data_IF_916146017770
#
_entry.id   IF_916146017770
#
_cell.length_a   1.000
_cell.length_b   1.000
_cell.length_c   1.000
_cell.angle_alpha   90.00
_cell.angle_beta   90.00
_cell.angle_gamma   90.00
#
_symmetry.space_group_name_H-M   'P 1'
#
loop_
_entity.id
_entity.type
_entity.pdbx_description
1 polymer ?
#
# COMPACT_ATOMS: atom_id res chain seq x y z
N UNK A 1 10.25 55.95 24.34
CA UNK A 1 8.96 55.39 24.81
C UNK A 1 8.86 53.50 24.55
N UNK A 2 9.12 52.77 25.59
CA UNK A 2 8.69 52.68 27.07
C UNK A 2 7.57 52.87 26.70
N UNK A 3 6.92 51.34 26.73
CA UNK A 3 5.93 50.71 28.07
C UNK A 3 5.74 49.05 27.68
N UNK A 4 5.53 48.14 28.42
CA UNK A 4 5.87 47.57 29.68
C UNK A 4 5.54 46.52 30.18
N UNK A 5 5.87 45.49 30.82
CA UNK A 5 5.77 44.40 31.54
C UNK A 5 4.29 43.52 31.69
N UNK A 6 4.17 42.37 31.95
CA UNK A 6 4.71 41.45 33.19
C UNK A 6 5.32 40.32 33.34
N UNK A 7 5.64 39.93 34.21
CA UNK A 7 6.37 38.84 34.79
C UNK A 7 5.66 37.66 36.16
N UNK A 8 5.35 36.74 35.82
CA UNK A 8 5.41 35.80 36.83
C UNK A 8 5.10 35.99 38.37
N UNK A 9 4.36 34.62 38.71
CA UNK A 9 4.76 33.87 40.24
C UNK A 9 3.85 32.86 40.64
N UNK A 10 4.70 31.73 41.20
CA UNK A 10 4.28 30.70 41.66
C UNK A 10 3.74 31.11 43.36
N UNK A 11 2.78 30.44 44.15
CA UNK A 11 3.08 30.37 45.45
C UNK A 11 2.23 29.09 45.89
N UNK A 12 3.36 28.27 46.81
CA UNK A 12 2.96 26.76 47.89
C UNK A 12 2.17 27.79 48.91
N UNK A 13 1.49 26.91 49.59
CA UNK A 13 1.06 26.84 51.20
C UNK A 13 0.67 25.45 51.31
N UNK A 14 1.29 24.80 52.67
CA UNK A 14 0.45 23.88 53.37
C UNK A 14 0.33 24.18 54.70
N UNK A 15 -0.42 23.94 55.56
CA UNK A 15 -0.17 23.95 56.93
C UNK A 15 -1.73 23.44 57.43
N UNK A 16 -1.88 22.28 58.19
CA UNK A 16 -3.04 21.57 58.85
C UNK A 16 -3.04 22.23 60.02
N UNK A 17 -3.99 21.55 61.23
CA UNK A 17 -5.49 21.16 61.65
C UNK A 17 -6.33 21.83 62.60
N UNK A 18 -7.30 21.87 62.96
CA UNK A 18 -7.94 21.45 64.07
C UNK A 18 -9.80 20.96 64.25
N UNK A 19 -9.93 20.06 65.34
CA UNK A 19 -11.19 19.41 65.35
C UNK A 19 -11.73 20.05 66.19
N UNK A 20 -13.28 19.69 65.90
CA UNK A 20 -14.13 19.21 67.31
C UNK A 20 -15.75 19.29 66.53
N UNK A 21 -16.41 18.28 66.76
CA UNK A 21 -17.74 18.49 67.01
C UNK A 21 -19.18 17.21 66.59
N UNK A 22 -18.54 16.33 67.57
CA UNK A 22 -19.41 15.06 67.84
C UNK A 22 -21.41 15.61 67.44
N UNK A 23 -22.00 14.32 66.51
CA UNK A 23 -23.00 13.59 67.32
C UNK A 23 -23.34 12.63 66.32
N UNK A 24 -23.48 11.70 66.86
CA UNK A 24 -24.12 10.16 66.32
C UNK A 24 -25.53 10.79 65.21
N UNK A 25 -25.47 9.61 64.29
CA UNK A 25 -26.34 8.70 63.87
C UNK A 25 -26.13 7.62 62.99
N UNK A 26 -26.04 6.53 63.71
CA UNK A 26 -26.40 5.11 63.01
C UNK A 26 -26.71 5.06 61.72
N UNK A 27 -26.53 5.07 60.69
CA UNK A 27 -26.63 4.30 59.27
C UNK A 27 -25.96 3.51 58.74
N UNK A 28 -26.09 2.44 59.07
CA UNK A 28 -25.56 0.87 58.16
C UNK A 28 -26.32 1.24 56.90
N UNK A 29 -25.47 1.95 56.33
CA UNK A 29 -25.68 1.87 54.54
C UNK A 29 -24.91 0.66 53.62
N UNK A 30 -24.99 -0.45 53.17
CA UNK A 30 -24.27 -1.12 52.34
C UNK A 30 -23.46 -0.63 51.91
N UNK A 31 -22.41 -1.53 52.02
CA UNK A 31 -21.20 -0.90 50.88
C UNK A 31 -21.73 -1.74 49.86
N UNK A 32 -22.49 -0.61 48.75
CA UNK A 32 -22.66 -0.91 47.13
C UNK A 32 -21.31 -0.16 46.80
N UNK A 33 -20.26 -1.07 47.33
CA UNK A 33 -19.06 -0.39 46.10
C UNK A 33 -19.04 -1.51 45.42
N UNK A 34 -19.24 -0.93 43.87
CA UNK A 34 -18.69 -1.41 42.68
C UNK A 34 -17.20 -2.19 42.54
N UNK A 35 -17.64 -3.00 41.56
CA UNK A 35 -16.02 -3.87 41.68
C UNK A 35 -15.08 -2.69 40.96
N UNK A 36 -13.98 -2.71 41.23
CA UNK A 36 -12.52 -1.78 40.56
C UNK A 36 -11.77 -2.93 40.34
N UNK A 37 -10.83 -1.97 39.26
CA UNK A 37 -9.60 -3.06 38.77
C UNK A 37 -8.66 -3.41 39.80
N UNK A 38 -8.61 -3.50 40.89
CA UNK A 38 -7.96 -3.80 41.89
C UNK A 38 -8.69 -5.17 42.06
N UNK A 39 -9.68 -5.47 42.25
CA UNK A 39 -10.82 -6.84 42.02
C UNK A 39 -10.26 -7.55 40.84
N UNK A 40 -9.88 -7.42 39.52
CA UNK A 40 -8.93 -7.96 38.99
C UNK A 40 -7.77 -8.81 39.07
N UNK A 41 -7.68 -9.98 39.73
CA UNK A 41 -7.03 -10.67 39.78
C UNK A 41 -5.88 -11.14 38.08
N UNK A 42 -4.89 -10.82 38.50
CA UNK A 42 -3.97 -11.21 37.26
C UNK A 42 -3.35 -12.70 37.33
N UNK A 43 -3.89 -13.90 36.21
CA UNK A 43 -3.95 -15.20 35.93
C UNK A 43 -2.66 -15.40 35.30
N UNK A 44 -2.15 -14.80 34.52
CA UNK A 44 -1.35 -15.45 33.98
C UNK A 44 0.18 -14.27 33.31
N UNK A 45 1.39 -14.94 33.63
CA UNK A 45 2.46 -14.05 33.65
C UNK A 45 2.82 -13.06 32.40
N UNK A 46 2.71 -11.54 32.61
CA UNK A 46 3.18 -10.38 31.44
C UNK A 46 1.71 -9.64 31.55
N UNK A 47 0.15 -10.33 31.78
CA UNK A 47 -1.05 -9.86 31.83
C UNK A 47 -0.99 -8.51 32.90
N UNK A 48 -1.62 -7.99 31.77
CA UNK A 48 -2.61 -6.30 32.35
C UNK A 48 -4.03 -6.52 32.78
N UNK A 49 -4.73 -5.47 32.83
CA UNK A 49 -5.89 -5.11 33.41
C UNK A 49 -6.29 -4.00 33.25
N UNK A 50 -7.90 -3.70 32.78
CA UNK A 50 -7.95 -2.43 32.88
C UNK A 50 -9.80 -2.90 32.77
N UNK A 51 -10.39 -1.66 33.68
CA UNK A 51 -11.63 -1.85 33.53
C UNK A 51 -12.49 -0.52 32.20
N UNK A 52 -13.24 -1.33 31.45
CA UNK A 52 -14.55 -0.43 30.53
C UNK A 52 -15.64 -0.75 31.38
N UNK A 53 -16.16 0.79 30.47
CA UNK A 53 -17.51 1.04 30.60
C UNK A 53 -18.15 0.50 29.49
N UNK A 54 -19.14 -0.46 29.71
CA UNK A 54 -20.03 -0.77 28.61
C UNK A 54 -21.28 0.27 28.50
N UNK A 55 -20.97 1.15 28.04
CA UNK A 55 -21.65 2.10 27.27
C UNK A 55 -21.24 2.37 25.49
N UNK A 56 -22.23 3.20 24.82
CA UNK A 56 -21.99 3.58 23.69
C UNK A 56 -20.90 4.93 23.34
N UNK A 57 -20.16 4.32 22.30
CA UNK A 57 -19.10 4.90 22.18
C UNK A 57 -18.11 5.31 23.51
N UNK A 58 -18.00 4.51 24.50
CA UNK A 58 -17.39 4.75 25.43
C UNK A 58 -15.92 4.65 25.20
N UNK A 59 -14.82 4.25 26.47
CA UNK A 59 -13.43 4.56 26.21
C UNK A 59 -12.73 3.17 25.35
N UNK A 60 -12.53 2.70 24.43
CA UNK A 60 -11.75 1.72 23.99
C UNK A 60 -10.68 1.34 24.63
N UNK A 61 -10.21 -0.08 24.60
CA UNK A 61 -9.13 -0.47 24.91
C UNK A 61 -8.07 -0.73 23.77
N UNK A 62 -6.81 -0.06 23.94
CA UNK A 62 -5.72 -0.17 23.22
C UNK A 62 -4.98 -1.94 23.62
N UNK A 63 -5.22 -2.70 22.79
CA UNK A 63 -4.65 -4.26 23.73
C UNK A 63 -2.98 -4.19 23.05
N UNK A 64 -2.64 -3.84 21.85
CA UNK A 64 -0.95 -3.61 21.79
C UNK A 64 -0.40 -1.86 20.67
N UNK A 65 -0.19 -1.08 21.41
CA UNK A 65 0.34 0.35 21.10
C UNK A 65 0.71 0.41 19.41
N UNK A 66 1.19 -1.04 18.90
CA UNK A 66 1.45 -0.40 17.19
C UNK A 66 0.09 -1.00 16.64
N UNK A 67 -1.17 -1.31 17.55
CA UNK A 67 -2.38 -1.43 16.52
C UNK A 67 -2.99 -0.14 16.99
N UNK A 68 -3.44 0.42 16.16
CA UNK A 68 -3.99 1.50 16.18
C UNK A 68 -5.92 1.75 16.20
N UNK A 69 -5.95 0.44 16.35
CA UNK A 69 -7.57 0.28 16.51
C UNK A 69 -7.49 -0.15 18.06
N UNK A 70 -9.03 0.07 18.79
CA UNK A 70 -9.22 -0.39 19.76
C UNK A 70 -10.32 -1.50 19.79
N UNK A 71 -10.49 -2.36 20.70
CA UNK A 71 -11.89 -2.82 21.55
C UNK A 71 -12.56 -1.82 22.53
N UNK A 72 -14.37 -1.92 22.15
CA UNK A 72 -15.22 -1.00 22.97
C UNK A 72 -16.30 -2.14 23.37
N UNK A 73 -17.12 -1.72 24.39
CA UNK A 73 -18.26 -2.15 24.84
C UNK A 73 -19.18 -1.74 24.90
N UNK A 74 -20.25 -2.00 24.14
CA UNK A 74 -21.33 -1.31 23.68
C UNK A 74 -22.43 -1.44 24.87
N UNK A 75 -23.39 -0.81 25.26
CA UNK A 75 -24.20 -1.17 26.22
C UNK A 75 -25.03 -2.36 26.65
N UNK A 76 -25.41 -2.83 25.50
CA UNK A 76 -25.68 -4.30 25.58
C UNK A 76 -24.49 -5.62 26.16
N UNK A 77 -23.23 -4.95 26.27
CA UNK A 77 -22.44 -6.12 26.46
C UNK A 77 -21.64 -6.50 25.13
N UNK A 78 -21.72 -5.96 24.31
CA UNK A 78 -20.92 -6.62 22.98
C UNK A 78 -19.86 -5.95 22.77
N UNK A 79 -18.75 -6.72 22.73
CA UNK A 79 -17.52 -6.57 22.31
C UNK A 79 -16.92 -6.42 21.04
N UNK A 80 -16.48 -5.83 20.76
CA UNK A 80 -16.14 -5.14 19.53
C UNK A 80 -15.17 -4.30 19.10
N UNK A 81 -14.11 -4.35 17.83
CA UNK A 81 -13.63 -3.26 17.38
C UNK A 81 -13.33 -3.48 16.09
N UNK A 82 -12.82 -2.11 14.96
CA UNK A 82 -12.47 -2.54 13.77
C UNK A 82 -11.03 -3.26 13.70
N UNK A 83 -11.20 -4.38 12.67
CA UNK A 83 -10.24 -5.09 12.12
C UNK A 83 -9.98 -6.15 13.80
N UNK A 84 -10.69 -6.16 14.72
CA UNK A 84 -10.54 -7.62 15.53
C UNK A 84 -12.05 -8.56 15.28
N UNK A 85 -11.32 -9.73 15.39
CA UNK A 85 -12.30 -10.94 15.83
C UNK A 85 -12.24 -11.49 16.90
N UNK A 86 -12.75 -12.43 17.54
CA UNK A 86 -13.21 -13.06 18.59
C UNK A 86 -13.68 -14.28 18.50
N UNK A 87 -12.63 -14.91 19.09
CA UNK A 87 -13.62 -16.52 19.45
C UNK A 87 -14.94 -16.84 19.95
N UNK A 88 -15.19 -18.03 20.05
CA UNK A 88 -16.61 -18.27 21.12
C UNK A 88 -15.45 -18.27 22.72
N UNK A 89 -16.55 -17.81 23.14
CA UNK A 89 -16.45 -17.64 24.56
C UNK A 89 -15.85 -19.00 25.27
N UNK A 90 -14.36 -19.37 25.90
CA UNK A 90 -14.69 -20.40 27.05
C UNK A 90 -14.59 -20.27 28.38
N UNK A 91 -15.30 -20.97 29.30
CA UNK A 91 -15.88 -20.83 30.47
C UNK A 91 -15.08 -21.02 31.61
N UNK A 92 -13.37 -20.45 31.31
CA UNK A 92 -12.71 -20.64 31.72
C UNK A 92 -11.61 -19.30 32.15
N UNK A 93 -11.75 -18.96 33.64
CA UNK A 93 -12.00 -17.87 34.33
C UNK A 93 -10.39 -17.43 34.73
N UNK A 94 -9.16 -17.76 34.01
CA UNK A 94 -7.87 -17.48 34.33
C UNK A 94 -7.42 -17.95 32.55
N UNK A 95 -6.90 -17.04 32.72
CA UNK A 95 -5.98 -17.11 30.96
C UNK A 95 -5.08 -17.90 30.67
N UNK A 96 -4.15 -18.54 31.97
CA UNK A 96 -3.40 -19.60 31.95
C UNK A 96 -3.73 -20.60 31.30
N UNK A 97 -5.14 -20.90 31.49
CA UNK A 97 -5.83 -21.79 31.46
C UNK A 97 -7.00 -21.99 29.79
N UNK A 98 -6.77 -20.85 29.50
CA UNK A 98 -7.06 -20.90 28.06
C UNK A 98 -6.51 -22.42 27.01
N UNK A 99 -7.44 -22.51 26.65
CA UNK A 99 -7.35 -23.32 25.39
C UNK A 99 -5.97 -22.54 24.20
N UNK A 100 -5.63 -23.88 23.55
CA UNK A 100 -4.39 -23.56 22.63
C UNK A 100 -5.20 -22.83 21.49
N UNK A 101 -4.83 -21.32 20.86
CA UNK A 101 -6.01 -21.30 19.42
C UNK A 101 -6.48 -21.76 18.75
N UNK A 102 -5.11 -22.83 18.30
CA UNK A 102 -5.78 -24.01 17.06
C UNK A 102 -6.70 -24.55 17.69
N UNK A 103 -7.58 -24.92 18.53
CA UNK A 103 -8.68 -25.08 18.94
C UNK A 103 -9.85 -24.33 18.87
N UNK A 104 -9.76 -22.94 18.20
CA UNK A 104 -10.74 -22.55 18.15
C UNK A 104 -11.16 -22.29 16.24
N UNK A 105 -12.29 -22.51 15.87
CA UNK A 105 -12.63 -23.13 14.97
C UNK A 105 -13.73 -21.89 14.05
N UNK A 106 -14.02 -21.17 14.83
CA UNK A 106 -15.10 -20.23 14.35
C UNK A 106 -14.46 -18.14 15.34
N UNK A 107 -14.79 -17.74 14.01
CA UNK A 107 -14.36 -15.86 14.87
C UNK A 107 -15.69 -15.47 14.32
N UNK A 108 -15.72 -14.53 15.03
CA UNK A 108 -17.05 -13.11 14.92
C UNK A 108 -16.30 -12.11 14.82
N UNK A 109 -16.83 -10.90 13.90
CA UNK A 109 -16.51 -9.72 14.51
C UNK A 109 -16.89 -8.99 15.86
N UNK A 110 -17.95 -10.32 16.59
CA UNK A 110 -18.32 -9.46 17.92
C UNK A 110 -17.69 -10.49 19.09
N UNK A 111 -18.31 -10.29 20.19
CA UNK A 111 -18.46 -11.39 21.47
C UNK A 111 -19.44 -10.50 22.40
N UNK A 112 -20.01 -11.49 22.96
CA UNK A 112 -20.65 -10.76 24.15
C UNK A 112 -19.92 -11.26 25.61
N UNK A 113 -19.29 -9.84 26.46
CA UNK A 113 -18.53 -9.94 27.49
C UNK A 113 -19.48 -10.59 28.69
N UNK A 114 -19.02 -11.49 28.95
CA UNK A 114 -19.51 -12.32 30.15
C UNK A 114 -18.74 -12.71 31.20
N UNK A 115 -18.90 -12.14 32.43
CA UNK A 115 -18.07 -12.54 33.48
C UNK A 115 -17.61 -14.09 33.68
N UNK A 116 -16.15 -14.00 34.16
CA UNK A 116 -15.64 -15.44 34.37
C UNK A 116 -15.48 -16.59 32.60
N UNK A 117 -15.18 -15.20 31.54
CA UNK A 117 -15.16 -16.26 30.14
C UNK A 117 -13.49 -15.48 29.89
N UNK A 118 -13.45 -16.14 29.45
CA UNK A 118 -12.12 -15.87 28.56
C UNK A 118 -12.20 -15.82 26.88
N UNK A 119 -11.48 -15.31 25.68
CA UNK A 119 -11.61 -15.22 24.46
C UNK A 119 -10.18 -15.48 23.90
N UNK A 120 -10.07 -15.94 22.57
CA UNK A 120 -9.02 -15.40 21.90
C UNK A 120 -9.09 -14.37 21.37
N UNK A 121 -8.83 -13.26 20.84
CA UNK A 121 -8.84 -11.79 20.34
C UNK A 121 -8.13 -12.12 19.04
N UNK A 122 -8.45 -11.94 17.68
CA UNK A 122 -7.46 -12.14 16.55
C UNK A 122 -7.38 -10.43 16.14
N UNK A 123 -6.27 -9.84 15.82
CA UNK A 123 -6.20 -9.05 14.84
C UNK A 123 -5.21 -8.96 13.27
N UNK A 124 -6.01 -8.87 12.37
CA UNK A 124 -5.13 -9.46 10.79
C UNK A 124 -4.26 -8.26 10.67
N UNK A 125 -3.06 -8.16 10.12
CA UNK A 125 -2.21 -8.08 9.68
C UNK A 125 -2.18 -8.26 8.32
N UNK A 126 -1.62 -7.26 7.33
CA UNK A 126 -1.20 -8.43 6.18
C UNK A 126 -0.45 -9.06 6.09
N UNK A 127 0.98 -9.38 6.76
CA UNK A 127 1.45 -10.49 6.48
C UNK A 127 1.75 -11.42 8.18
N UNK A 128 0.51 -10.58 8.92
CA UNK A 128 0.60 -11.65 9.99
C UNK A 128 -0.83 -11.15 11.31
N UNK A 129 -0.82 -12.19 11.85
CA UNK A 129 -2.12 -12.44 12.50
C UNK A 129 -1.24 -12.02 14.16
N UNK A 130 -2.19 -11.04 14.98
CA UNK A 130 -2.13 -10.95 16.17
C UNK A 130 -2.85 -11.42 17.01
N UNK A 131 -2.41 -12.24 17.80
CA UNK A 131 -3.27 -13.16 18.92
C UNK A 131 -3.45 -12.94 20.34
N UNK A 132 -4.61 -12.39 20.59
CA UNK A 132 -4.26 -11.81 22.21
C UNK A 132 -5.15 -12.69 22.88
N UNK A 133 -4.73 -13.00 24.53
CA UNK A 133 -5.78 -13.83 25.43
C UNK A 133 -6.26 -12.53 26.20
N UNK A 134 -7.83 -12.75 26.05
CA UNK A 134 -8.76 -11.66 26.90
C UNK A 134 -9.56 -12.44 27.59
N UNK A 135 -9.54 -12.09 29.12
CA UNK A 135 -10.74 -12.32 29.82
C UNK A 135 -11.28 -11.77 30.67
N UNK A 136 -12.62 -11.74 31.21
CA UNK A 136 -13.67 -10.80 31.50
C UNK A 136 -13.46 -11.40 32.68
N UNK A 137 -12.83 -11.04 33.70
CA UNK A 137 -12.79 -11.23 34.99
C UNK A 137 -14.02 -10.75 36.07
N UNK A 138 -15.22 -10.01 35.29
CA UNK A 138 -16.84 -9.50 36.24
C UNK A 138 -17.43 -8.66 35.00
N UNK A 139 -18.41 -9.12 35.32
CA UNK A 139 -19.70 -7.55 34.84
C UNK A 139 -20.44 -7.37 36.02
N UNK A 140 -20.21 -5.71 36.20
CA UNK A 140 -20.62 -5.23 37.36
C UNK A 140 -21.54 -3.70 36.95
N UNK A 141 -22.57 -3.82 36.61
CA UNK A 141 -23.86 -2.72 35.87
C UNK A 141 -22.70 -2.91 34.28
N UNK A 142 -22.23 -0.73 34.33
CA UNK A 142 -21.42 -0.61 33.36
C UNK A 142 -20.41 -1.09 33.30
N UNK A 143 -19.60 -1.30 34.60
CA UNK A 143 -18.05 -1.65 34.81
C UNK A 143 -17.96 -3.09 34.31
N UNK A 144 -16.84 -3.51 33.15
CA UNK A 144 -16.31 -4.32 32.75
C UNK A 144 -14.64 -4.56 33.47
N UNK A 145 -14.52 -5.71 34.11
CA UNK A 145 -13.33 -5.67 34.56
C UNK A 145 -12.44 -6.87 33.76
N UNK A 146 -11.46 -6.85 33.14
CA UNK A 146 -10.67 -7.29 32.20
C UNK A 146 -9.36 -7.80 32.17
N UNK A 147 -9.04 -8.43 32.22
CA UNK A 147 -7.53 -8.97 31.60
C UNK A 147 -7.08 -9.25 30.56
N UNK A 148 -5.53 -9.18 29.97
CA UNK A 148 -5.64 -9.53 28.68
C UNK A 148 -3.67 -9.24 28.20
N UNK A 149 -3.38 -10.32 28.16
CA UNK A 149 -1.80 -10.83 27.57
C UNK A 149 -1.46 -9.80 25.75
N UNK A 150 -0.39 -9.72 26.06
CA UNK A 150 0.75 -8.94 24.65
C UNK A 150 0.04 -9.48 23.37
N UNK A 151 0.12 -9.39 22.22
CA UNK A 151 0.20 -10.33 21.19
C UNK A 151 0.88 -10.94 20.82
N UNK A 152 0.70 -12.70 20.87
CA UNK A 152 1.21 -13.64 19.71
C UNK A 152 1.12 -13.24 18.52
N UNK A 153 2.45 -13.68 17.98
CA UNK A 153 2.09 -13.26 15.86
C UNK A 153 2.29 -14.15 15.29
N UNK A 154 1.51 -14.45 14.63
CA UNK A 154 1.64 -15.62 13.68
C UNK A 154 2.11 -14.74 12.01
N UNK A 155 3.17 -15.39 12.04
CA UNK A 155 3.39 -15.10 10.70
C UNK A 155 2.64 -15.53 9.61
N UNK A 156 2.29 -15.13 8.37
CA UNK A 156 1.06 -15.34 7.18
C UNK A 156 2.23 -15.84 6.34
N UNK A 157 2.77 -17.13 5.83
CA UNK A 157 3.57 -17.46 4.63
C UNK A 157 3.07 -17.06 3.68
N UNK A 158 4.29 -15.65 2.42
CA UNK A 158 3.85 -15.73 1.63
C UNK A 158 4.61 -16.56 0.30
N UNK A 159 4.14 -17.33 -0.13
CA UNK A 159 5.30 -18.35 -1.01
C UNK A 159 6.27 -17.57 -2.28
N UNK A 160 5.08 -16.97 -3.07
CA UNK A 160 5.82 -16.47 -4.44
C UNK A 160 6.39 -14.70 -4.11
N UNK A 161 6.82 -14.56 -2.68
CA UNK A 161 7.06 -12.94 -2.03
C UNK A 161 8.58 -13.21 -3.03
N UNK A 162 9.56 -11.77 -3.67
CA UNK A 162 10.45 -11.98 -4.26
C UNK A 162 11.53 -11.59 -2.50
N UNK A 163 12.84 -13.07 -2.85
CA UNK A 163 13.66 -12.67 -1.86
C UNK A 163 14.79 -11.41 -1.76
N UNK A 164 14.63 -10.20 -0.97
CA UNK A 164 15.96 -9.61 -1.64
C UNK A 164 17.06 -10.01 -1.22
N UNK A 165 18.38 -9.34 -2.39
CA UNK A 165 19.34 -9.70 -2.00
C UNK A 165 20.01 -8.52 -1.58
N UNK A 166 21.39 -8.98 -0.85
CA UNK A 166 22.41 -7.46 -0.06
C UNK A 166 21.74 -6.53 -0.93
N UNK A 167 21.52 -5.07 -0.61
CA UNK A 167 21.29 -3.82 -0.97
C UNK A 167 20.20 -3.68 -2.03
N UNK A 168 19.36 -5.11 -2.04
CA UNK A 168 17.83 -4.80 -2.82
C UNK A 168 16.47 -4.82 -1.92
N UNK A 169 16.87 -3.20 -1.51
CA UNK A 169 15.79 -3.39 -0.04
C UNK A 169 14.66 -3.11 -0.60
N UNK A 170 14.29 -2.48 -1.50
CA UNK A 170 12.62 -1.94 -2.42
C UNK A 170 12.28 -3.42 -3.05
N UNK A 171 13.17 -4.13 -3.25
CA UNK A 171 12.71 -5.38 -4.09
C UNK A 171 11.50 -6.77 -3.26
N UNK A 172 11.54 -6.09 -2.06
CA UNK A 172 9.62 -6.94 -1.15
C UNK A 172 9.01 -5.39 -1.20
N UNK A 173 9.03 -4.53 -2.31
CA UNK A 173 7.74 -3.87 -2.08
C UNK A 173 6.51 -4.56 -2.96
N UNK A 174 5.58 -3.93 -2.50
CA UNK A 174 4.62 -4.51 -3.28
C UNK A 174 4.36 -4.37 -4.84
N UNK A 175 4.74 -2.76 -4.88
CA UNK A 175 4.89 -2.62 -6.82
C UNK A 175 5.91 -3.62 -7.54
N UNK A 176 6.88 -4.53 -6.97
CA UNK A 176 7.67 -5.22 -7.44
C UNK A 176 7.31 -6.27 -8.09
N UNK A 177 6.71 -6.79 -9.49
CA UNK A 177 6.60 -8.02 -10.22
C UNK A 177 7.22 -9.21 -9.45
N UNK A 178 7.65 -10.43 -9.66
CA UNK A 178 8.28 -11.46 -9.02
C UNK A 178 9.42 -11.59 -10.38
N UNK A 179 10.55 -11.06 -9.90
CA UNK A 179 12.15 -11.62 -10.47
C UNK A 179 11.77 -12.47 -10.83
N UNK A 180 12.25 -12.53 -13.01
CA UNK A 180 12.82 -13.79 -13.73
C UNK A 180 14.78 -13.49 -13.60
N UNK A 181 14.56 -15.43 -13.21
CA UNK A 181 15.89 -15.47 -12.92
C UNK A 181 16.77 -15.56 -14.49
N UNK A 182 17.79 -14.37 -14.30
CA UNK A 182 18.82 -14.15 -15.61
C UNK A 182 18.61 -12.74 -15.91
N UNK A 183 17.95 -11.78 -15.94
CA UNK A 183 17.51 -10.47 -15.72
C UNK A 183 18.52 -9.73 -14.40
N UNK A 184 18.20 -8.46 -14.65
CA UNK A 184 19.37 -7.72 -13.73
C UNK A 184 17.86 -6.78 -13.10
N UNK A 185 18.04 -6.68 -11.64
CA UNK A 185 17.34 -5.56 -11.28
C UNK A 185 17.78 -4.57 -10.38
N UNK A 186 17.04 -3.47 -11.00
CA UNK A 186 17.58 -2.28 -10.05
C UNK A 186 16.89 -1.36 -9.56
N UNK A 187 17.41 -0.62 -8.64
CA UNK A 187 16.51 -0.14 -7.31
C UNK A 187 17.05 1.40 -7.45
N UNK A 188 16.35 2.49 -8.44
CA UNK A 188 16.74 4.04 -8.10
C UNK A 188 16.25 4.58 -7.38
N UNK A 189 17.26 5.27 -6.78
CA UNK A 189 16.40 5.85 -4.99
C UNK A 189 17.62 7.59 -4.84
N UNK A 190 16.24 8.35 -4.45
CA UNK A 190 16.75 9.78 -4.48
C UNK A 190 16.73 10.02 -2.72
N UNK A 191 17.20 10.98 -2.50
CA UNK A 191 16.41 11.54 -0.98
C UNK A 191 15.42 13.15 -1.22
N UNK A 192 14.68 12.88 -0.37
CA UNK A 192 13.70 13.47 -0.37
C UNK A 192 12.82 13.45 0.97
N UNK A 193 13.01 14.80 1.31
CA UNK A 193 12.14 15.39 2.72
C UNK A 193 13.13 14.23 3.95
N UNK A 194 14.47 14.07 3.53
CA UNK A 194 15.52 13.96 4.73
C UNK A 194 15.61 12.60 4.56
N UNK A 195 14.57 11.89 3.94
CA UNK A 195 14.29 10.09 3.43
C UNK A 195 14.98 9.52 2.89
N UNK A 196 15.80 8.80 2.05
CA UNK A 196 15.76 7.97 1.17
C UNK A 196 14.63 7.07 0.05
N UNK A 197 14.07 7.43 -0.62
CA UNK A 197 12.93 6.79 -0.92
C UNK A 197 13.26 6.12 -2.69
N UNK A 198 12.45 5.17 -3.33
CA UNK A 198 12.67 4.51 -4.16
C UNK A 198 12.04 5.59 -4.84
N UNK A 199 12.52 6.08 -6.12
CA UNK A 199 11.98 6.74 -7.29
C UNK A 199 11.47 5.54 -8.25
N UNK A 200 11.93 4.82 -9.11
CA UNK A 200 11.17 3.42 -9.81
C UNK A 200 12.51 2.37 -9.66
N UNK A 201 11.80 1.13 -10.04
CA UNK A 201 12.90 0.23 -10.09
C UNK A 201 12.40 -0.81 -11.63
N UNK A 202 13.59 -1.45 -12.14
CA UNK A 202 13.61 -1.98 -13.15
C UNK A 202 14.09 -3.43 -13.25
N UNK A 203 13.07 -4.56 -13.91
CA UNK A 203 14.12 -5.81 -14.14
C UNK A 203 14.25 -5.04 -15.86
N UNK A 204 15.63 -5.47 -15.80
CA UNK A 204 16.55 -5.34 -17.14
C UNK A 204 16.60 -6.94 -17.89
N UNK A 205 16.31 -6.83 -19.05
CA UNK A 205 16.66 -7.46 -20.39
C UNK A 205 17.80 -7.80 -20.79
N UNK A 206 18.72 -8.34 -20.19
CA UNK A 206 19.88 -8.10 -21.28
C UNK A 206 20.16 -8.90 -21.99
N UNK A 207 19.79 -9.34 -22.78
CA UNK A 207 19.31 -10.24 -23.80
C UNK A 207 18.94 -9.35 -24.67
N UNK A 208 17.54 -8.25 -24.42
CA UNK A 208 17.03 -7.78 -25.71
C UNK A 208 16.79 -6.02 -25.13
N UNK A 209 17.97 -5.95 -24.56
CA UNK A 209 18.63 -4.35 -24.11
C UNK A 209 16.97 -3.48 -24.05
N UNK A 210 16.32 -4.39 -23.35
CA UNK A 210 14.55 -3.53 -22.81
C UNK A 210 14.50 -3.99 -21.17
N UNK A 211 13.77 -2.87 -20.65
CA UNK A 211 13.02 -3.36 -19.71
C UNK A 211 11.75 -4.17 -20.00
N UNK A 212 11.82 -5.21 -18.94
CA UNK A 212 10.63 -6.28 -18.74
C UNK A 212 9.55 -5.52 -18.31
N UNK A 213 9.84 -4.74 -17.00
CA UNK A 213 8.79 -3.73 -16.34
C UNK A 213 9.62 -2.51 -15.92
N UNK A 214 9.17 -1.81 -15.24
CA UNK A 214 9.18 -0.23 -14.24
C UNK A 214 8.40 -0.44 -13.59
N UNK A 215 8.85 -0.47 -12.49
CA UNK A 215 7.81 -0.50 -11.32
C UNK A 215 7.98 1.08 -10.59
N UNK A 216 6.89 1.49 -9.53
CA UNK A 216 7.05 2.63 -8.62
C UNK A 216 5.74 2.58 -7.73
N UNK A 217 6.05 3.44 -6.41
CA UNK A 217 5.29 3.74 -5.82
C UNK A 217 4.94 5.43 -5.62
N UNK A 218 3.42 5.48 -5.65
CA UNK A 218 3.09 7.09 -5.04
C UNK A 218 2.64 7.03 -3.51
N UNK A 219 2.72 7.88 -2.79
CA UNK A 219 2.79 8.05 -1.96
C UNK A 219 2.83 9.55 -1.21
N UNK A 220 2.86 10.19 0.11
CA UNK A 220 2.51 11.38 0.51
C UNK A 220 4.32 11.82 0.19
N UNK A 221 5.16 11.53 -0.21
CA UNK A 221 6.15 12.12 -0.27
C UNK A 221 6.47 11.98 -2.01
N UNK A 222 6.34 10.82 -2.79
CA UNK A 222 6.27 10.74 -4.25
C UNK A 222 5.14 10.93 -4.94
N UNK A 223 3.67 11.09 -4.20
CA UNK A 223 2.57 11.83 -4.71
C UNK A 223 2.73 13.20 -5.47
N UNK A 224 3.99 13.62 -4.45
CA UNK A 224 3.36 15.38 -4.82
C UNK A 224 4.19 16.73 -6.27
N UNK A 225 3.50 16.96 -7.06
CA UNK A 225 4.16 18.25 -7.95
C UNK A 225 4.77 19.23 -6.91
N UNK A 226 6.17 19.07 -7.13
CA UNK A 226 7.74 19.91 -6.57
C UNK A 226 8.41 20.52 -7.47
N UNK A 227 8.68 19.86 -8.48
CA UNK A 227 8.97 20.67 -9.85
C UNK A 227 8.35 19.88 -11.14
N UNK A 228 8.69 20.87 -12.31
CA UNK A 228 8.50 20.81 -13.27
C UNK A 228 9.68 19.48 -14.15
N UNK A 229 8.22 18.88 -15.45
CA UNK A 229 9.53 18.49 -16.02
C UNK A 229 10.77 18.37 -16.51
N UNK A 230 11.83 18.22 -17.00
CA UNK A 230 13.05 18.22 -17.24
C UNK A 230 13.06 18.31 -18.34
N UNK A 231 14.37 19.53 -19.19
CA UNK A 231 14.08 18.90 -20.41
C UNK A 231 15.61 18.33 -20.92
N UNK A 232 15.82 17.87 -21.70
CA UNK A 232 16.40 16.86 -22.14
C UNK A 232 18.33 16.42 -21.39
N UNK A 233 17.57 15.45 -20.42
CA UNK A 233 18.56 14.91 -19.35
C UNK A 233 18.68 13.48 -19.69
N UNK A 234 18.48 13.16 -20.99
CA UNK A 234 18.89 11.91 -21.44
C UNK A 234 20.52 11.04 -21.19
N UNK A 235 20.19 10.76 -20.69
CA UNK A 235 21.50 9.92 -20.54
C UNK A 235 21.05 8.01 -19.83
N UNK A 236 22.66 7.14 -20.12
CA UNK A 236 22.68 5.89 -19.56
C UNK A 236 22.65 5.65 -18.42
N UNK A 237 21.72 4.41 -18.32
CA UNK A 237 21.78 4.02 -16.89
C UNK A 237 22.79 3.75 -15.89
N UNK A 238 23.22 4.43 -14.99
CA UNK A 238 24.41 4.24 -14.26
C UNK A 238 24.37 3.07 -13.33
N UNK A 239 23.51 2.40 -13.05
CA UNK A 239 23.53 1.45 -11.91
C UNK A 239 23.64 0.15 -12.82
N UNK A 240 23.03 0.27 -14.26
CA UNK A 240 23.07 -1.30 -15.29
C UNK A 240 24.64 -0.84 -15.28
N UNK A 241 24.83 -2.26 -15.63
CA UNK A 241 26.85 -2.91 -16.27
C UNK A 241 26.77 -2.15 -17.30
N UNK A 242 28.01 -1.77 -17.57
CA UNK A 242 28.82 -1.01 -18.70
C UNK A 242 28.22 -1.90 -19.84
N UNK A 243 28.21 -3.20 -19.96
CA UNK A 243 27.99 -3.85 -21.62
C UNK A 243 26.21 -3.77 -21.40
N UNK A 244 25.97 -3.48 -20.69
CA UNK A 244 24.15 -3.90 -20.80
C UNK A 244 23.67 -2.16 -21.09
N UNK A 245 24.40 -1.11 -21.00
CA UNK A 245 23.66 0.14 -21.00
C UNK A 245 23.53 0.26 -22.62
N UNK A 246 22.53 0.52 -22.97
CA UNK A 246 22.08 1.77 -24.20
C UNK A 246 21.82 2.81 -23.86
N UNK A 247 22.22 3.59 -25.39
CA UNK A 247 22.68 5.15 -25.23
C UNK A 247 21.77 5.64 -26.63
N UNK A 248 21.65 6.77 -26.46
CA UNK A 248 21.20 7.60 -27.73
C UNK A 248 21.44 7.13 -29.06
N UNK A 249 22.14 6.47 -29.85
CA UNK A 249 22.52 6.09 -30.79
C UNK A 249 21.59 4.75 -31.18
N UNK A 250 21.04 4.17 -30.05
CA UNK A 250 19.93 3.38 -30.27
C UNK A 250 18.43 3.98 -30.52
N UNK A 251 18.01 5.37 -29.93
CA UNK A 251 16.66 5.59 -30.05
C UNK A 251 16.53 6.81 -30.94
N UNK A 252 17.19 6.75 -32.42
CA UNK A 252 17.43 7.77 -33.28
C UNK A 252 17.61 7.48 -34.60
N UNK A 253 16.63 8.45 -35.50
CA UNK A 253 16.22 7.86 -36.73
C UNK A 253 16.13 6.61 -37.09
N UNK A 254 15.12 5.87 -36.56
CA UNK A 254 14.46 4.87 -36.33
C UNK A 254 13.02 4.50 -36.44
N UNK A 255 12.06 6.22 -36.67
CA UNK A 255 10.69 6.49 -37.06
C UNK A 255 10.20 6.11 -35.62
N UNK A 256 10.79 5.88 -34.12
CA UNK A 256 10.32 5.52 -32.72
C UNK A 256 10.29 6.41 -31.95
N UNK A 257 9.28 6.90 -31.18
CA UNK A 257 9.42 8.33 -29.84
C UNK A 257 10.36 6.96 -29.02
N UNK A 258 11.13 7.79 -27.96
CA UNK A 258 11.30 8.02 -26.78
C UNK A 258 10.53 7.91 -25.91
N UNK A 259 9.43 6.52 -25.73
CA UNK A 259 8.52 6.33 -24.95
C UNK A 259 8.68 5.95 -23.68
N UNK A 260 8.52 6.68 -22.37
CA UNK A 260 8.74 6.61 -21.14
C UNK A 260 8.40 5.40 -20.98
N UNK A 261 8.58 4.61 -19.68
CA UNK A 261 8.25 3.70 -19.08
C UNK A 261 7.15 4.13 -17.99
N UNK A 262 8.14 4.93 -17.27
CA UNK A 262 8.12 5.53 -15.80
C UNK A 262 8.13 7.35 -16.63
N UNK A 263 6.70 7.49 -16.37
CA UNK A 263 6.74 8.93 -17.68
C UNK A 263 7.38 10.32 -16.15
N UNK A 264 7.80 10.78 -16.64
CA UNK A 264 8.79 11.97 -16.74
C UNK A 264 7.56 12.91 -15.65
N UNK A 265 6.39 13.02 -15.95
CA UNK A 265 5.26 13.45 -14.70
C UNK A 265 4.79 12.64 -13.81
N UNK A 266 5.03 11.68 -13.56
CA UNK A 266 5.18 10.62 -12.52
C UNK A 266 6.08 10.70 -11.64
N UNK A 267 7.16 11.37 -12.01
CA UNK A 267 8.32 11.58 -11.10
C UNK A 267 8.96 12.89 -10.88
N UNK A 268 7.90 13.97 -11.01
CA UNK A 268 7.90 15.14 -10.28
C UNK A 268 8.27 15.84 -8.69
N UNK A 269 8.18 14.76 -7.95
CA UNK A 269 8.48 15.02 -6.53
C UNK A 269 9.89 15.50 -6.34
N UNK A 270 10.59 15.47 -6.94
CA UNK A 270 12.55 15.63 -7.16
C UNK A 270 12.81 16.25 -8.54
N UNK A 271 13.87 17.50 -8.57
CA UNK A 271 14.59 17.08 -10.02
C UNK A 271 15.50 15.99 -10.00
N UNK A 272 15.65 15.30 -9.29
CA UNK A 272 16.67 13.77 -9.23
C UNK A 272 15.65 13.06 -9.78
N UNK A 273 14.70 12.66 -9.34
CA UNK A 273 13.94 11.59 -9.66
C UNK A 273 13.63 12.23 -11.19
N UNK A 274 13.18 13.04 -11.22
CA UNK A 274 12.90 13.40 -12.66
C UNK A 274 13.85 13.03 -13.64
N UNK A 275 14.72 13.74 -13.80
CA UNK A 275 15.95 13.45 -14.17
C UNK A 275 16.49 12.03 -14.54
N UNK A 276 15.84 11.19 -13.53
CA UNK A 276 16.31 9.85 -14.03
C UNK A 276 15.35 8.97 -14.53
N UNK A 277 14.35 9.57 -14.87
CA UNK A 277 12.94 9.22 -15.95
C UNK A 277 13.69 9.33 -17.21
N UNK A 278 14.53 9.88 -17.71
CA UNK A 278 14.93 9.61 -18.56
C UNK A 278 16.35 8.96 -19.11
N UNK A 279 16.33 8.21 -18.36
CA UNK A 279 17.84 6.70 -18.64
C UNK A 279 16.92 6.08 -20.08
N UNK A 280 17.78 5.91 -20.38
CA UNK A 280 17.65 4.80 -21.93
C UNK A 280 17.36 3.51 -20.78
N UNK A 281 16.94 3.16 -20.28
CA UNK A 281 16.73 1.52 -19.68
C UNK A 281 15.45 1.96 -19.13
N UNK A 282 15.17 3.33 -19.18
CA UNK A 282 13.14 3.53 -18.70
C UNK A 282 12.75 3.80 -20.17
N UNK A 283 13.15 3.30 -21.24
CA UNK A 283 12.60 4.29 -22.45
C UNK A 283 12.15 2.91 -23.53
N UNK A 284 11.21 2.92 -24.10
CA UNK A 284 10.48 2.13 -25.55
C UNK A 284 10.64 2.04 -26.52
N UNK A 285 10.89 1.99 -27.67
CA UNK A 285 10.31 2.19 -28.57
C UNK A 285 8.59 2.74 -29.05
N UNK A 286 7.97 3.90 -29.32
CA UNK A 286 6.69 3.94 -29.16
C UNK A 286 6.44 4.98 -30.73
N UNK A 287 5.03 4.28 -31.40
CA UNK A 287 4.68 5.24 -32.02
C UNK A 287 4.42 6.36 -31.33
N UNK A 288 4.52 7.89 -32.70
CA UNK A 288 4.34 9.05 -32.07
C UNK A 288 2.74 9.13 -31.63
N UNK A 289 1.63 9.02 -32.66
CA UNK A 289 0.25 8.67 -32.24
C UNK A 289 -0.28 7.73 -30.93
N UNK A 290 0.59 6.57 -31.05
CA UNK A 290 0.54 5.95 -29.64
C UNK A 290 0.81 6.78 -28.38
N UNK A 291 2.18 7.29 -28.47
CA UNK A 291 2.86 7.97 -27.54
C UNK A 291 2.42 9.13 -26.60
N UNK A 292 2.01 9.96 -28.09
CA UNK A 292 1.64 11.47 -27.11
C UNK A 292 0.10 11.04 -28.21
N UNK A 293 -1.03 10.53 -28.05
CA UNK A 293 -2.64 10.55 -28.09
C UNK A 293 -2.94 9.87 -27.31
N UNK A 294 -2.42 8.22 -27.42
CA UNK A 294 -3.32 7.07 -26.95
C UNK A 294 -2.75 7.09 -25.61
N UNK A 295 -1.01 6.55 -25.57
CA UNK A 295 -0.93 5.90 -24.21
C UNK A 295 -0.77 7.09 -23.35
N UNK A 296 -0.39 8.44 -23.43
CA UNK A 296 -0.41 9.36 -22.52
C UNK A 296 -1.94 9.54 -21.53
N UNK A 297 -3.18 9.05 -22.40
CA UNK A 297 -4.29 9.14 -21.35
C UNK A 297 -4.47 8.26 -20.24
N UNK A 298 -3.46 6.66 -20.47
CA UNK A 298 -3.55 5.99 -19.61
C UNK A 298 -2.63 6.22 -18.27
N UNK A 299 -1.40 7.44 -18.31
CA UNK A 299 -0.47 7.64 -17.96
C UNK A 299 -1.08 8.72 -16.67
N UNK A 300 -2.09 9.73 -16.98
CA UNK A 300 -2.49 10.64 -16.94
C UNK A 300 -3.78 10.53 -15.75
N UNK A 301 -4.74 9.11 -16.18
CA UNK A 301 -5.78 8.36 -15.48
C UNK A 301 -4.85 8.21 -14.19
N UNK A 302 -3.60 7.11 -14.60
CA UNK A 302 -3.06 6.57 -13.40
C UNK A 302 -2.50 7.99 -12.52
N UNK A 303 -2.17 9.16 -12.99
CA UNK A 303 -1.47 10.39 -12.07
C UNK A 303 -3.03 11.19 -11.41
N UNK A 304 -4.38 10.57 -11.88
CA UNK A 304 -5.44 11.72 -11.85
C UNK A 304 -6.19 10.66 -10.19
N UNK A 305 -5.54 9.58 -10.31
CA UNK A 305 -6.24 9.24 -8.72
C UNK A 305 -5.40 9.35 -7.89
N UNK A 306 -3.74 10.17 -7.84
CA UNK A 306 -2.66 10.16 -7.07
C UNK A 306 -3.06 11.58 -6.68
N UNK A 307 -3.50 12.65 -7.71
CA UNK A 307 -2.98 14.02 -7.34
C UNK A 307 -4.55 14.93 -7.52
N UNK A 308 -5.83 14.18 -7.50
CA UNK A 308 -6.91 14.66 -7.33
C UNK A 308 -7.19 16.30 -6.51
N UNK A 309 -7.44 17.44 -6.66
CA UNK A 309 -7.52 18.41 -6.35
C UNK A 309 -5.99 18.68 -4.63
N UNK A 310 -4.68 18.14 -4.88
CA UNK A 310 -3.87 17.89 -4.38
C UNK A 310 -3.83 17.03 -2.82
N UNK A 311 -5.10 16.31 -2.67
CA UNK A 311 -5.38 15.86 -1.47
C UNK A 311 -4.49 13.81 -1.80
N UNK A 312 -3.16 13.90 -1.79
CA UNK A 312 -2.93 12.60 -1.55
C UNK A 312 -3.06 12.19 -0.30
N UNK A 313 -3.76 11.15 0.51
CA UNK A 313 -4.38 10.80 1.09
C UNK A 313 -6.12 10.71 1.26
N UNK A 314 -6.85 11.44 0.19
CA UNK A 314 -7.95 11.57 0.42
C UNK A 314 -8.63 9.93 0.09
N UNK A 315 -8.57 9.43 -0.92
CA UNK A 315 -8.99 8.26 -1.60
C UNK A 315 -8.08 7.14 -1.65
N UNK A 316 -6.47 7.46 -2.14
CA UNK A 316 -5.87 6.40 -1.27
C UNK A 316 -4.47 6.72 -0.90
N UNK A 317 -3.75 6.16 0.24
CA UNK A 317 -2.49 6.99 0.96
C UNK A 317 -1.22 6.09 0.35
N UNK A 318 -1.79 4.89 -0.46
CA UNK A 318 -0.56 4.31 -1.48
C UNK A 318 -1.22 3.59 -2.62
N UNK A 319 -0.20 3.91 -3.52
CA UNK A 319 -0.61 3.38 -4.76
C UNK A 319 0.89 2.48 -5.93
N UNK A 320 0.51 1.54 -5.88
CA UNK A 320 1.82 0.94 -6.51
C UNK A 320 1.51 0.53 -7.68
N UNK A 321 2.84 0.90 -8.95
CA UNK A 321 2.28 0.97 -10.49
C UNK A 321 4.12 0.24 -11.03
N UNK A 322 3.13 -1.06 -11.75
CA UNK A 322 3.96 -2.00 -12.34
C UNK A 322 3.66 -1.56 -14.16
N UNK A 323 4.39 -1.06 -14.83
CA UNK A 323 4.55 -0.76 -16.28
C UNK A 323 5.86 -1.65 -17.62
N UNK A 324 5.02 -1.51 -18.78
CA UNK A 324 6.02 -2.00 -19.87
C UNK A 324 5.34 -2.62 -20.88
N UNK A 325 6.39 -3.17 -21.49
CA UNK A 325 5.81 -3.91 -23.33
C UNK A 325 6.47 -4.60 -23.25
N UNK A 326 5.48 -6.02 -23.64
CA UNK A 326 5.65 -7.05 -24.24
C UNK A 326 7.44 -7.31 -24.85
N UNK A 327 7.88 -8.43 -24.44
CA UNK A 327 9.30 -9.17 -25.04
C UNK A 327 9.11 -10.08 -25.31
N UNK A 328 7.81 -10.84 -25.49
CA UNK A 328 7.98 -12.29 -26.09
C UNK A 328 6.86 -12.21 -27.03
N UNK A 329 5.91 -10.77 -27.24
CA UNK A 329 5.26 -10.59 -28.41
C UNK A 329 5.54 -9.35 -28.66
N UNK A 330 6.41 -9.60 -30.17
CA UNK A 330 7.33 -8.16 -30.79
C UNK A 330 6.45 -7.81 -32.13
N UNK A 331 6.36 -6.77 -32.78
CA UNK A 331 5.70 -6.36 -33.49
C UNK A 331 6.80 -6.54 -35.12
N UNK A 332 6.35 -7.69 -35.40
CA UNK A 332 7.32 -7.93 -36.80
C UNK A 332 6.92 -7.57 -37.46
N UNK A 333 7.72 -7.67 -38.87
CA UNK A 333 7.90 -7.04 -40.27
C UNK A 333 6.74 -6.16 -40.83
N UNK A 334 7.01 -4.98 -39.77
CA UNK A 334 6.01 -3.49 -39.91
C UNK A 334 6.51 -3.02 -40.70
N UNK A 335 5.73 -1.90 -41.03
CA UNK A 335 6.34 -1.10 -41.82
C UNK A 335 5.03 0.61 -41.74
N UNK A 336 5.50 1.49 -41.23
CA UNK A 336 4.87 2.20 -40.79
C UNK A 336 4.43 3.41 -42.05
N UNK A 337 2.86 4.20 -42.10
CA UNK A 337 2.89 4.66 -42.89
C UNK A 337 2.64 6.05 -42.59
N UNK A 338 2.71 6.77 -41.37
CA UNK A 338 3.08 8.28 -40.82
C UNK A 338 4.52 8.24 -40.11
N UNK A 339 5.56 9.25 -40.21
CA UNK A 339 6.52 9.35 -40.01
C UNK A 339 6.39 9.38 -38.15
N UNK A 340 7.10 9.36 -37.39
CA UNK A 340 7.73 9.43 -36.06
C UNK A 340 8.37 10.98 -35.55
N UNK A 341 8.68 11.42 -34.45
CA UNK A 341 8.88 12.50 -34.33
C UNK A 341 10.91 13.12 -34.67
N UNK A 342 11.19 11.61 -35.48
CA UNK A 342 12.30 11.70 -35.54
C UNK A 342 11.84 12.45 -37.56
N UNK A 343 10.99 12.38 -38.02
CA UNK A 343 10.24 12.32 -39.53
C UNK A 343 10.86 10.98 -40.42
N UNK A 344 11.12 9.75 -40.10
CA UNK A 344 11.16 8.53 -40.43
C UNK A 344 10.00 7.62 -39.98
N UNK A 345 9.78 6.84 -40.98
CA UNK A 345 9.04 5.98 -41.16
C UNK A 345 9.33 4.42 -40.00
N UNK A 346 8.37 4.46 -39.01
CA UNK A 346 8.83 3.63 -38.23
C UNK A 346 8.89 2.07 -38.91
N UNK A 347 9.86 0.84 -38.77
CA UNK A 347 9.45 0.02 -39.51
C UNK A 347 10.38 -0.88 -38.46
N UNK A 348 9.93 -2.39 -38.54
CA UNK A 348 10.86 -3.58 -37.81
C UNK A 348 11.09 -4.83 -38.71
N UNK A 349 12.28 -5.21 -38.38
CA UNK A 349 12.27 -6.56 -38.94
C UNK A 349 11.37 -7.78 -38.84
N UNK A 350 11.80 -8.73 -39.10
CA UNK A 350 11.32 -10.23 -38.78
C UNK A 350 11.17 -10.75 -37.51
N UNK A 351 11.64 -10.30 -36.65
CA UNK A 351 12.36 -10.40 -35.32
C UNK A 351 11.79 -9.66 -34.37
N UNK A 352 11.15 -8.08 -35.06
CA UNK A 352 10.54 -7.17 -34.39
C UNK A 352 11.47 -6.28 -33.57
N UNK A 353 12.49 -6.30 -34.72
CA UNK A 353 13.23 -5.30 -33.87
C UNK A 353 13.72 -3.91 -34.71
N UNK A 354 13.81 -3.01 -34.42
CA UNK A 354 14.28 -1.48 -35.11
C UNK A 354 15.39 -1.63 -35.86
N UNK A 355 15.93 -0.63 -37.02
CA UNK A 355 16.56 -0.61 -37.36
C UNK A 355 18.00 -0.45 -36.63
N UNK A 356 17.93 -0.15 -35.45
CA UNK A 356 19.02 -0.25 -34.49
C UNK A 356 19.30 -1.21 -33.23
N UNK A 357 18.33 -2.17 -33.40
CA UNK A 357 18.19 -3.29 -32.64
C UNK A 357 17.68 -3.56 -31.21
N UNK A 358 16.46 -1.99 -30.81
CA UNK A 358 15.42 -2.33 -30.26
C UNK A 358 14.44 -3.12 -30.26
N UNK A 359 14.50 -3.94 -29.54
CA UNK A 359 12.88 -4.79 -29.73
C UNK A 359 11.35 -3.48 -29.75
N UNK A 360 10.41 -4.03 -30.73
CA UNK A 360 9.57 -3.43 -30.55
C UNK A 360 8.35 -3.83 -30.05
N UNK A 361 7.57 -3.50 -28.76
CA UNK A 361 6.29 -4.41 -28.24
C UNK A 361 5.26 -3.87 -29.04
N UNK A 362 4.32 -5.54 -29.26
CA UNK A 362 3.73 -5.51 -29.64
C UNK A 362 2.31 -4.96 -28.50
N UNK A 363 2.54 -5.31 -27.32
CA UNK A 363 1.33 -4.73 -26.63
C UNK A 363 2.52 -3.66 -25.30
N UNK A 364 1.80 -3.09 -24.72
CA UNK A 364 1.55 -2.30 -23.65
C UNK A 364 1.22 -2.58 -22.69
N UNK A 365 1.22 -2.21 -21.18
CA UNK A 365 0.58 -3.10 -20.26
C UNK A 365 0.99 -1.89 -18.57
N UNK A 366 -0.48 -1.67 -17.66
CA UNK A 366 0.23 -1.58 -16.84
C UNK A 366 -0.42 -2.15 -15.58
N UNK A 367 0.11 -2.36 -14.26
CA UNK A 367 -0.55 -3.01 -13.48
C UNK A 367 -1.00 -1.86 -12.41
N UNK A 368 -1.83 -1.66 -11.36
CA UNK A 368 -2.18 -0.66 -10.59
C UNK A 368 -2.87 -1.39 -9.57
N UNK A 369 -2.52 -1.70 -7.98
CA UNK A 369 -2.72 -1.49 -6.83
C UNK A 369 -2.95 -0.59 -6.23
N UNK A 370 -4.05 -0.20 -5.33
CA UNK A 370 -4.00 1.04 -4.49
C UNK A 370 -4.42 0.57 -2.82
N UNK A 371 -4.19 1.48 -2.54
CA UNK A 371 -4.63 1.35 -0.55
C UNK A 371 -6.07 2.30 0.14
N UNK A 372 -6.51 1.90 0.14
CA UNK A 372 -8.07 3.19 0.43
C UNK A 372 -7.31 3.86 1.66
N UNK A 373 -7.60 4.76 1.74
CA UNK A 373 -7.46 5.56 2.64
C UNK A 373 -8.32 5.31 3.89
N UNK A 374 -8.05 5.73 4.98
CA UNK A 374 -9.15 5.43 5.89
C UNK A 374 -9.98 3.90 6.33
N UNK A 375 -10.16 3.34 5.68
CA UNK A 375 -10.47 1.86 5.42
C UNK A 375 -9.96 0.50 6.41
N UNK A 376 -10.52 0.57 8.18
CA UNK A 376 -10.33 -0.55 9.03
C UNK A 376 -11.15 -1.55 9.32
N UNK A 377 -12.01 -1.77 8.17
CA UNK A 377 -12.93 -3.02 8.42
C UNK A 377 -12.62 -4.70 8.26
N UNK A 378 -12.14 -4.41 6.83
CA UNK A 378 -11.18 -5.67 6.64
C UNK A 378 -9.73 -5.34 5.55
N UNK A 379 -8.94 -5.78 6.03
CA UNK A 379 -7.65 -5.79 5.22
C UNK A 379 -7.55 -6.25 3.69
N UNK A 380 -8.48 -7.08 3.42
CA UNK A 380 -8.39 -7.27 2.25
C UNK A 380 -9.15 -6.26 1.01
N UNK A 381 -10.15 -6.14 1.91
CA UNK A 381 -10.90 -4.64 1.41
C UNK A 381 -10.52 -3.47 1.20
N UNK A 382 -9.21 -3.68 1.67
CA UNK A 382 -8.46 -2.32 1.54
C UNK A 382 -7.72 -2.35 0.63
N UNK A 383 -7.39 -3.21 -0.25
CA UNK A 383 -6.76 -2.97 -1.24
C UNK A 383 -7.92 -2.98 -2.24
N UNK A 384 -7.21 -2.76 -3.51
CA UNK A 384 -8.49 -3.04 -5.62
C UNK A 384 -6.79 -2.67 -6.20
N UNK A 385 -7.20 -3.59 -7.27
CA UNK A 385 -6.30 -3.93 -8.17
C UNK A 385 -6.91 -3.20 -9.82
N UNK A 386 -6.09 -3.30 -10.94
CA UNK A 386 -6.73 -2.75 -11.95
C UNK A 386 -5.58 -3.07 -13.42
N UNK A 387 -5.78 -3.76 -14.33
CA UNK A 387 -4.58 -3.87 -15.17
C UNK A 387 -5.13 -3.08 -16.08
N UNK A 388 -4.23 -2.50 -17.37
CA UNK A 388 -4.39 -2.27 -18.60
C UNK A 388 -3.77 -3.43 -19.46
N UNK A 389 -4.40 -3.71 -20.69
CA UNK A 389 -3.43 -4.03 -21.43
C UNK A 389 -3.74 -3.39 -23.08
N UNK A 390 -2.48 -3.40 -23.37
CA UNK A 390 -2.84 -1.82 -24.62
C UNK A 390 -2.23 -2.59 -26.17
N UNK A 391 -3.02 -2.84 -26.98
CA UNK A 391 -2.15 -3.07 -28.16
C UNK A 391 -1.68 -1.79 -28.77
N UNK A 392 0.00 -2.09 -29.10
CA UNK A 392 1.07 -1.10 -29.69
C UNK A 392 0.73 -0.81 -31.46
N UNK A 393 -0.77 0.27 -31.42
CA UNK A 393 -0.79 0.54 -32.72
C UNK A 393 -0.86 1.91 -33.16
N UNK A 394 -0.54 2.92 -34.47
CA UNK A 394 -0.40 3.48 -35.50
C UNK A 394 -1.58 4.40 -35.85
N UNK A 395 -2.63 3.56 -36.15
CA UNK A 395 -4.28 3.83 -36.60
C UNK A 395 -4.87 4.02 -35.73
N UNK A 396 -4.85 3.81 -34.47
CA UNK A 396 -6.24 4.73 -33.69
C UNK A 396 -6.82 6.05 -33.97
N UNK A 397 -5.61 6.99 -34.40
CA UNK A 397 -6.30 8.18 -34.85
C UNK A 397 -6.12 8.95 -33.97
N UNK A 398 -5.56 9.11 -32.78
CA UNK A 398 -4.88 9.91 -31.71
C UNK A 398 -4.03 10.89 -32.29
N UNK A 399 -4.01 11.72 -31.38
CA UNK A 399 -2.65 12.60 -31.34
C UNK A 399 -2.54 13.32 -30.50
N UNK A 400 -1.29 14.23 -29.73
CA UNK A 400 -1.07 15.20 -29.24
C UNK A 400 -2.36 16.72 -28.75
N UNK A 401 -3.07 16.82 -29.60
CA UNK A 401 -3.79 17.36 -29.63
C UNK A 401 -5.21 16.80 -29.53
N UNK A 402 -5.60 15.66 -29.87
CA UNK A 402 -6.34 14.89 -29.77
C UNK A 402 -6.44 13.32 -29.39
N UNK A 403 -6.03 13.44 -27.77
CA UNK A 403 -5.25 12.24 -27.24
C UNK A 403 -7.00 11.87 -26.83
N UNK A 404 -6.64 10.57 -26.76
CA UNK A 404 -7.96 9.79 -25.78
C UNK A 404 -8.59 10.23 -24.99
N UNK A 405 -10.35 9.63 -25.28
CA UNK A 405 -10.79 10.25 -23.61
C UNK A 405 -10.89 9.31 -22.35
N UNK A 406 -10.74 9.53 -21.52
CA UNK A 406 -10.14 8.93 -19.82
C UNK A 406 -11.65 8.04 -20.36
N UNK A 407 -12.47 8.32 -20.12
CA UNK A 407 -13.57 7.26 -20.05
C UNK A 407 -13.39 6.22 -20.71
N UNK A 408 -12.53 6.36 -21.86
CA UNK A 408 -12.61 5.06 -22.77
C UNK A 408 -11.77 4.15 -22.67
N UNK A 409 -10.95 4.81 -22.20
CA UNK A 409 -9.71 3.96 -21.51
C UNK A 409 -10.30 2.60 -20.88
N UNK A 410 -10.86 2.43 -19.96
CA UNK A 410 -11.68 1.67 -19.42
C UNK A 410 -12.30 0.31 -19.93
N UNK A 411 -12.25 0.44 -21.47
CA UNK A 411 -12.18 -0.38 -22.18
C UNK A 411 -11.21 -1.92 -22.31
N UNK A 412 -9.54 -0.91 -22.05
CA UNK A 412 -8.90 -1.81 -21.91
C UNK A 412 -8.42 -2.30 -20.61
N UNK A 413 -9.53 -2.15 -19.50
CA UNK A 413 -9.26 -2.91 -18.28
C UNK A 413 -9.65 -4.06 -18.16
N UNK A 414 -8.67 -4.96 -17.46
CA UNK A 414 -8.40 -6.28 -17.26
C UNK A 414 -8.33 -6.31 -15.89
N UNK A 415 -8.20 -8.03 -15.01
CA UNK A 415 -8.30 -8.33 -13.80
C UNK A 415 -6.47 -8.68 -14.05
N UNK A 416 -5.72 -8.38 -13.22
CA UNK A 416 -5.01 -8.45 -12.81
C UNK A 416 -4.31 -10.36 -13.24
N UNK A 417 -4.94 -11.38 -12.75
CA UNK A 417 -5.00 -12.57 -13.39
C UNK A 417 -4.68 -12.34 -14.91
N UNK A 418 -5.73 -11.98 -15.44
CA UNK A 418 -5.70 -11.43 -17.19
C UNK A 418 -4.78 -10.97 -17.69
N UNK A 419 -3.82 -10.17 -17.26
CA UNK A 419 -2.87 -9.50 -17.21
C UNK A 419 -1.71 -10.36 -17.28
N UNK A 420 -1.23 -10.90 -15.69
CA UNK A 420 -0.35 -11.99 -15.89
C UNK A 420 -0.40 -13.12 -16.79
N UNK A 421 -1.75 -13.96 -17.42
CA UNK A 421 -2.10 -14.54 -18.30
C UNK A 421 -1.54 -14.25 -19.71
N UNK A 422 -1.62 -12.36 -19.91
CA UNK A 422 -1.08 -12.18 -21.10
C UNK A 422 0.30 -11.74 -21.08
N UNK A 423 1.34 -11.50 -19.98
CA UNK A 423 2.38 -11.11 -19.91
C UNK A 423 3.17 -12.08 -19.73
N UNK A 424 3.00 -13.17 -18.90
CA UNK A 424 3.91 -14.13 -18.26
C UNK A 424 4.70 -13.11 -17.05
N UNK A 425 4.15 -12.35 -16.34
CA UNK A 425 4.59 -11.92 -14.94
C UNK A 425 3.53 -11.54 -13.97
N UNK A 426 4.02 -12.36 -13.17
CA UNK A 426 3.56 -12.06 -11.29
C UNK A 426 3.38 -11.13 -10.83
N UNK A 427 2.55 -10.60 -10.86
CA UNK A 427 2.14 -8.99 -10.42
C UNK A 427 2.14 -9.52 -8.76
N UNK A 428 2.26 -7.88 -8.19
CA UNK A 428 2.07 -7.75 -6.63
C UNK A 428 2.25 -9.14 -5.68
N UNK A 429 3.31 -10.48 -6.09
CA UNK A 429 3.79 -11.26 -5.58
C UNK A 429 4.48 -11.18 -3.81
N UNK A 430 4.69 -9.90 -3.68
CA UNK A 430 5.08 -9.48 -2.38
C UNK A 430 3.81 -9.04 -1.36
N UNK A 431 2.44 -9.08 -2.20
CA UNK A 431 1.47 -9.15 -0.64
C UNK A 431 1.30 -10.89 -0.48
N UNK A 432 0.47 -11.12 0.92
CA UNK A 432 0.28 -11.91 1.23
C UNK A 432 -0.71 -12.57 0.63
N UNK A 433 -0.11 -14.29 -0.16
CA UNK A 433 -0.88 -14.96 -1.02
C UNK A 433 -2.63 -14.65 -1.53
N UNK A 434 -3.37 -14.51 -0.28
CA UNK A 434 -4.32 -14.75 0.46
C UNK A 434 -5.43 -13.03 0.38
N UNK A 435 -4.55 -12.53 -0.16
CA UNK A 435 -4.54 -10.43 -0.25
C UNK A 435 -4.40 -10.70 -1.89
N UNK A 436 -3.58 -10.78 -2.27
CA UNK A 436 -2.91 -11.25 -3.70
C UNK A 436 -4.17 -11.72 -4.49
N UNK A 437 -4.33 -13.20 -3.92
CA UNK A 437 -5.67 -14.04 -4.76
C UNK A 437 -7.12 -13.15 -4.57
N UNK A 438 -7.18 -12.79 -4.18
CA UNK A 438 -8.74 -11.96 -3.54
C UNK A 438 -8.48 -10.63 -4.64
N UNK A 439 -7.74 -10.25 -5.14
CA UNK A 439 -7.26 -8.47 -5.62
C UNK A 439 -7.32 -8.91 -6.95
N UNK A 440 -6.09 -9.88 -7.27
CA UNK A 440 -6.05 -10.39 -9.00
C UNK A 440 -6.87 -10.88 -9.25
N UNK A 441 -7.95 -11.20 -8.92
CA UNK A 441 -8.93 -12.60 -9.27
C UNK A 441 -10.12 -11.54 -9.83
N UNK A 442 -10.18 -9.90 -9.43
CA UNK A 442 -11.14 -9.13 -9.64
C UNK A 442 -10.96 -8.24 -10.96
N UNK A 443 -11.87 -7.61 -11.27
CA UNK A 443 -11.66 -6.28 -12.35
C UNK A 443 -12.68 -4.73 -12.13
N UNK A 444 -13.19 -4.35 -11.11
CA UNK A 444 -14.31 -3.83 -10.62
C UNK A 444 -13.89 -2.15 -11.51
N UNK A 445 -14.59 -2.10 -12.66
CA UNK A 445 -14.23 -0.51 -13.30
C UNK A 445 -14.96 0.39 -12.66
N UNK A 446 -15.82 0.10 -11.51
CA UNK A 446 -16.43 1.13 -11.09
C UNK A 446 -16.03 1.36 -9.97
N UNK A 447 -15.14 0.54 -9.20
CA UNK A 447 -14.29 1.38 -8.63
C UNK A 447 -12.98 2.47 -8.86
N UNK A 448 -12.93 2.76 -9.83
CA UNK A 448 -12.30 3.53 -10.25
C UNK A 448 -12.84 4.99 -11.23
N UNK A 449 -11.92 5.80 -10.39
CA UNK A 449 -12.57 7.26 -10.85
C UNK A 449 -12.36 7.34 -12.58
N UNK A 450 -12.65 7.58 -13.67
CA UNK A 450 -12.32 7.71 -15.20
C UNK A 450 -12.15 9.09 -14.88
#
# INVERSE_FOLDING_TARGET
MIKRYYYLLLAVFLVLPLVSGCSSDDDSSGKNGHLTINDIQITEEGARREVLHAIDNGKGLTLDEAIHSQISIAANKIISGDGFSFSEGFECNDLSALPGHSTVNQWSDKAVAKAETSYWVRYQLPSKVALFKLRIAYVDGINVGMEYNAAQGIEIENKNANIPAEGQVYVSGYEMPHLTTGNTYVEHVVSADGKKVLNYAIEWNGKMNHSRWVAYSYDAITGVKNVNRSDDAWAVDPLLPVEMQVDNSWHTNDGFDRGHLCASDDRVFSSEANKQTFYFSNLSPQFNSFNGGYWVTFEQLVNSWVRKDNAFGSVYDKIYVAKGGTLDKLLVDYKGTSPGGDGVLPATDKDGFTSKGLPVPQYYFIAVLAHRANQPADVVSSYQAIGFWVEHRDDYGYTFDHQLKREDAKAKAVSIDELESQTGIDFFCNLPDYIEDDVESGCQVTDWTW
#
